data_IF_445310265608
#
_entry.id   IF_445310265608
#
_cell.length_a   1.000
_cell.length_b   1.000
_cell.length_c   1.000
_cell.angle_alpha   90.00
_cell.angle_beta   90.00
_cell.angle_gamma   90.00
#
_symmetry.space_group_name_H-M   'P 1'
#
loop_
_entity.id
_entity.type
_entity.pdbx_description
1 polymer ?
#
# COMPACT_ATOMS: atom_id res chain seq x y z
N UNK A 1 -24.54 -27.77 3.86
CA UNK A 1 -22.86 -27.54 3.13
C UNK A 1 -23.19 -28.83 2.74
N UNK A 2 -22.39 -29.15 1.35
CA UNK A 2 -21.91 -30.20 0.46
C UNK A 2 -20.96 -30.27 1.33
N UNK A 3 -20.14 -31.80 1.33
CA UNK A 3 -18.95 -32.24 1.50
C UNK A 3 -18.16 -31.86 0.28
N UNK A 4 -17.17 -31.43 -0.88
CA UNK A 4 -17.01 -30.71 -1.41
C UNK A 4 -16.55 -29.29 -1.04
N UNK A 5 -17.51 -28.87 -0.14
CA UNK A 5 -17.12 -27.60 0.12
C UNK A 5 -16.23 -27.70 1.59
N UNK A 6 -16.96 -28.37 2.46
CA UNK A 6 -16.13 -28.95 3.36
C UNK A 6 -14.79 -29.11 3.41
N UNK A 7 -14.31 -29.84 2.35
CA UNK A 7 -12.64 -30.39 1.94
C UNK A 7 -12.40 -29.21 1.64
N UNK A 8 -12.89 -28.46 1.01
CA UNK A 8 -11.63 -27.23 0.45
C UNK A 8 -12.00 -26.33 1.65
N UNK A 9 -12.84 -26.13 2.09
CA UNK A 9 -12.10 -25.04 3.81
C UNK A 9 -11.57 -25.85 4.59
N UNK A 10 -11.69 -26.76 4.59
CA UNK A 10 -10.38 -27.63 5.42
C UNK A 10 -8.94 -27.46 5.02
N UNK A 11 -8.94 -28.08 3.43
CA UNK A 11 -7.76 -27.45 2.98
C UNK A 11 -7.51 -26.31 3.17
N UNK A 12 -8.36 -25.34 3.01
CA UNK A 12 -7.29 -23.96 2.73
C UNK A 12 -7.12 -23.81 4.31
N UNK A 13 -7.83 -23.88 5.31
CA UNK A 13 -7.37 -24.21 6.55
C UNK A 13 -6.17 -24.45 7.11
N UNK A 14 -5.69 -25.38 6.83
CA UNK A 14 -4.44 -26.15 6.87
C UNK A 14 -3.42 -25.86 6.10
N UNK A 15 -3.38 -25.18 4.63
CA UNK A 15 -2.76 -24.56 4.28
C UNK A 15 -2.04 -23.38 5.04
N UNK A 16 -3.48 -22.46 5.47
CA UNK A 16 -3.18 -21.02 6.62
C UNK A 16 -2.42 -21.69 7.79
N UNK A 17 -3.06 -22.71 8.37
CA UNK A 17 -1.95 -22.71 9.63
C UNK A 17 -0.23 -23.58 9.23
N UNK A 18 -0.16 -23.91 8.22
CA UNK A 18 1.10 -24.65 7.98
C UNK A 18 2.07 -23.13 7.47
N UNK A 19 1.29 -22.59 6.55
CA UNK A 19 2.28 -20.87 6.07
C UNK A 19 2.56 -20.18 7.64
N UNK A 20 1.70 -19.95 8.62
CA UNK A 20 1.67 -19.51 9.60
C UNK A 20 3.12 -20.19 10.46
N UNK A 21 3.32 -21.11 10.61
CA UNK A 21 4.23 -21.83 10.80
C UNK A 21 5.51 -21.19 10.70
N UNK A 22 5.89 -20.88 9.65
CA UNK A 22 7.20 -20.03 9.25
C UNK A 22 7.52 -18.92 9.65
N UNK A 23 8.37 -18.77 10.41
CA UNK A 23 8.76 -17.47 11.39
C UNK A 23 8.18 -15.77 10.68
N UNK A 24 7.77 -15.12 11.34
CA UNK A 24 7.56 -14.01 10.13
C UNK A 24 5.79 -14.00 9.63
N UNK A 25 5.52 -15.14 9.07
CA UNK A 25 4.44 -15.06 8.78
C UNK A 25 3.43 -15.03 9.32
N UNK A 26 2.10 -14.56 8.62
CA UNK A 26 0.75 -14.94 9.39
C UNK A 26 -0.41 -15.19 8.35
N UNK A 27 -1.21 -15.70 7.94
CA UNK A 27 -2.19 -16.27 7.12
C UNK A 27 -3.54 -16.36 7.89
N UNK A 28 -4.16 -15.39 7.14
CA UNK A 28 -5.75 -15.60 8.13
C UNK A 28 -6.65 -16.70 7.68
N UNK A 29 -7.27 -17.80 8.48
CA UNK A 29 -8.06 -18.91 8.58
C UNK A 29 -9.63 -18.56 7.81
N UNK A 30 -9.65 -19.29 7.11
CA UNK A 30 -11.53 -19.68 6.78
C UNK A 30 -12.13 -20.16 8.06
N UNK A 31 -13.46 -19.70 8.49
CA UNK A 31 -14.44 -20.14 9.54
C UNK A 31 -14.32 -21.39 9.59
N UNK A 32 -14.57 -22.25 10.16
CA UNK A 32 -15.06 -23.06 11.04
C UNK A 32 -16.28 -23.66 9.51
N UNK A 33 -15.72 -25.15 9.07
CA UNK A 33 -17.09 -25.81 8.49
C UNK A 33 -18.59 -25.82 9.49
N UNK A 34 -17.85 -26.45 10.76
CA UNK A 34 -19.16 -26.47 11.69
C UNK A 34 -20.15 -25.10 12.47
N UNK A 35 -19.40 -24.28 11.81
CA UNK A 35 -20.19 -22.77 12.17
C UNK A 35 -21.08 -22.56 10.73
N UNK A 36 -22.33 -23.49 11.23
CA UNK A 36 -23.49 -23.58 10.01
C UNK A 36 -24.08 -22.11 10.21
N UNK A 37 -24.30 -21.30 10.98
CA UNK A 37 -25.08 -19.85 10.68
C UNK A 37 -24.01 -19.29 10.15
N UNK A 38 -22.77 -19.20 9.87
CA UNK A 38 -21.59 -18.11 8.94
C UNK A 38 -22.08 -19.04 7.69
N UNK A 39 -21.37 -20.30 7.58
CA UNK A 39 -21.69 -20.84 6.38
C UNK A 39 -23.08 -20.99 5.65
N UNK A 40 -24.42 -21.04 5.89
CA UNK A 40 -25.70 -20.40 5.31
C UNK A 40 -26.15 -18.83 5.09
N UNK A 41 -25.27 -18.22 5.69
CA UNK A 41 -25.61 -16.97 5.12
C UNK A 41 -24.51 -16.59 4.45
N UNK A 42 -23.62 -17.01 4.28
CA UNK A 42 -22.92 -16.35 2.94
C UNK A 42 -22.78 -17.56 1.85
N UNK A 43 -22.90 -18.91 1.81
CA UNK A 43 -23.07 -19.53 0.74
C UNK A 43 -24.29 -20.44 0.97
N UNK A 44 -25.83 -19.82 0.77
CA UNK A 44 -27.43 -20.47 1.07
C UNK A 44 -27.55 -21.65 -0.08
N UNK A 45 -26.72 -22.28 -1.30
CA UNK A 45 -27.14 -23.40 -1.54
C UNK A 45 -26.18 -24.03 -0.60
N UNK A 46 -24.93 -24.10 -0.48
CA UNK A 46 -23.77 -24.68 0.63
C UNK A 46 -23.13 -25.76 -0.13
N UNK A 47 -22.91 -24.88 -1.50
CA UNK A 47 -22.79 -26.00 -2.70
C UNK A 47 -20.66 -24.84 -2.78
N UNK A 48 -19.79 -26.00 -3.45
CA UNK A 48 -18.67 -25.57 -3.78
C UNK A 48 -18.87 -24.31 -4.79
N UNK A 49 -19.44 -24.68 -5.97
CA UNK A 49 -19.59 -23.87 -7.07
C UNK A 49 -19.84 -22.85 -6.71
N UNK A 50 -21.11 -22.20 -5.90
CA UNK A 50 -21.54 -20.67 -5.48
C UNK A 50 -20.51 -19.95 -4.50
N UNK A 51 -19.90 -21.03 -3.93
CA UNK A 51 -18.68 -20.03 -2.53
C UNK A 51 -17.81 -20.08 -3.95
N UNK A 52 -17.13 -20.61 -4.88
CA UNK A 52 -16.11 -20.12 -5.87
C UNK A 52 -16.38 -19.23 -6.21
N UNK A 53 -17.81 -19.15 -7.08
CA UNK A 53 -18.50 -17.54 -7.72
C UNK A 53 -18.36 -16.55 -6.85
N UNK A 54 -19.00 -16.31 -5.75
CA UNK A 54 -19.00 -15.24 -4.39
C UNK A 54 -17.17 -15.36 -4.20
N UNK A 55 -16.13 -15.63 -4.04
CA UNK A 55 -15.40 -15.07 -4.20
C UNK A 55 -14.80 -15.07 -5.62
N UNK A 56 -15.10 -15.26 -6.78
CA UNK A 56 -14.26 -14.72 -7.73
C UNK A 56 -15.24 -13.05 -8.00
N UNK A 57 -16.51 -12.96 -7.27
CA UNK A 57 -17.11 -11.35 -7.35
C UNK A 57 -16.44 -10.57 -6.78
N UNK A 58 -15.76 -11.34 -5.63
CA UNK A 58 -14.96 -10.37 -4.42
C UNK A 58 -14.16 -9.88 -4.92
N UNK A 59 -13.14 -11.07 -5.66
CA UNK A 59 -11.71 -11.38 -6.11
C UNK A 59 -11.86 -9.19 -7.19
N UNK A 60 -12.59 -9.72 -8.18
CA UNK A 60 -13.21 -8.87 -9.28
C UNK A 60 -13.59 -7.32 -8.71
N UNK A 61 -14.22 -7.18 -7.31
CA UNK A 61 -14.36 -6.09 -7.01
C UNK A 61 -13.33 -4.98 -5.80
N UNK A 62 -12.12 -6.58 -5.40
CA UNK A 62 -10.85 -5.99 -4.89
C UNK A 62 -10.19 -5.33 -6.10
N UNK A 63 -9.67 -5.88 -6.84
CA UNK A 63 -8.81 -5.73 -7.91
C UNK A 63 -9.17 -4.35 -8.27
N UNK A 64 -10.54 -4.45 -9.10
CA UNK A 64 -11.39 -2.90 -9.52
C UNK A 64 -11.35 -1.87 -8.79
N UNK A 65 -11.47 -2.47 -7.36
CA UNK A 65 -11.26 -1.30 -6.36
C UNK A 65 -10.06 -0.53 -6.02
N UNK A 66 -8.76 -1.24 -6.44
CA UNK A 66 -7.25 -0.98 -6.01
C UNK A 66 -6.88 -0.41 -7.62
N UNK A 67 -7.33 -0.96 -8.61
CA UNK A 67 -7.27 -0.59 -10.06
C UNK A 67 -7.20 1.32 -10.14
N UNK A 68 -8.56 1.11 -9.59
CA UNK A 68 -8.97 2.60 -9.92
C UNK A 68 -9.73 3.22 -9.10
N UNK A 69 -10.97 2.67 -8.09
CA UNK A 69 -11.39 3.46 -7.03
C UNK A 69 -12.35 2.42 -6.61
N UNK A 70 -12.93 2.56 -4.73
CA UNK A 70 -13.86 1.85 -4.36
C UNK A 70 -15.34 2.32 -4.93
N UNK A 71 -15.06 3.53 -5.69
CA UNK A 71 -16.19 4.20 -6.03
C UNK A 71 -16.77 3.67 -7.19
N UNK A 72 -15.66 3.43 -8.42
CA UNK A 72 -15.78 2.60 -9.40
C UNK A 72 -16.88 1.42 -9.00
N UNK A 73 -15.64 0.79 -8.23
CA UNK A 73 -15.99 -0.91 -8.31
C UNK A 73 -17.40 -1.01 -7.63
N UNK A 74 -18.04 -0.17 -6.89
CA UNK A 74 -19.24 -0.17 -6.27
C UNK A 74 -20.41 0.26 -7.02
N UNK A 75 -19.75 0.71 -8.54
CA UNK A 75 -20.79 1.06 -9.38
C UNK A 75 -21.08 -0.03 -9.96
N UNK A 76 -20.09 -1.52 -10.09
CA UNK A 76 -20.33 -2.13 -11.14
C UNK A 76 -21.46 -3.48 -10.59
N UNK A 77 -21.96 -3.96 -11.60
CA UNK A 77 -23.03 -5.30 -11.25
C UNK A 77 -22.18 -6.73 -11.67
N UNK A 78 -21.25 -6.87 -10.44
CA UNK A 78 -21.01 -8.46 -10.58
C UNK A 78 -21.56 -9.72 -10.90
N UNK A 79 -22.52 -9.70 -10.09
CA UNK A 79 -23.58 -10.61 -10.16
C UNK A 79 -23.87 -10.74 -11.18
N UNK A 80 -24.65 -10.17 -12.40
CA UNK A 80 -24.81 -9.96 -13.55
C UNK A 80 -23.56 -10.65 -14.54
N UNK A 81 -22.36 -10.60 -14.18
CA UNK A 81 -21.10 -11.47 -15.53
C UNK A 81 -20.91 -12.72 -14.97
N UNK A 82 -21.21 -12.65 -16.40
CA UNK A 82 -20.31 -14.43 -16.34
C UNK A 82 -19.21 -14.45 -15.76
N UNK A 83 -18.82 -15.66 -15.31
CA UNK A 83 -17.19 -16.23 -15.04
C UNK A 83 -15.93 -15.46 -15.85
N UNK A 84 -16.23 -15.67 -16.97
CA UNK A 84 -15.34 -15.33 -17.75
C UNK A 84 -15.14 -13.62 -18.01
N UNK A 85 -15.95 -13.18 -17.99
CA UNK A 85 -16.07 -11.56 -18.01
C UNK A 85 -15.35 -11.00 -16.39
N UNK A 86 -15.50 -11.71 -15.48
CA UNK A 86 -15.11 -11.18 -13.95
C UNK A 86 -13.58 -11.66 -13.97
N UNK A 87 -12.98 -12.76 -14.54
CA UNK A 87 -11.48 -13.07 -15.16
C UNK A 87 -11.22 -12.74 -15.96
N UNK A 88 -11.64 -11.92 -17.06
CA UNK A 88 -11.08 -10.60 -17.73
C UNK A 88 -11.03 -9.38 -17.12
N UNK A 89 -11.91 -8.92 -16.62
CA UNK A 89 -11.29 -7.70 -15.63
C UNK A 89 -10.98 -8.13 -14.50
N UNK A 90 -10.83 -8.58 -13.49
CA UNK A 90 -9.38 -8.93 -12.24
C UNK A 90 -8.16 -9.00 -13.42
N UNK A 91 -7.94 -9.48 -14.67
CA UNK A 91 -6.69 -9.76 -15.18
C UNK A 91 -6.54 -7.46 -15.82
N UNK A 92 -7.31 -7.04 -16.43
CA UNK A 92 -7.31 -6.06 -16.63
C UNK A 92 -6.87 -4.97 -15.60
N UNK A 93 -7.20 -5.19 -14.63
CA UNK A 93 -7.44 -4.23 -13.26
C UNK A 93 -6.61 -4.69 -12.59
N UNK A 94 -5.49 -5.89 -12.93
CA UNK A 94 -4.42 -6.01 -12.49
C UNK A 94 -3.41 -5.60 -13.18
N UNK A 95 -3.56 -5.86 -14.63
CA UNK A 95 -2.62 -4.79 -15.75
C UNK A 95 -2.37 -3.48 -14.78
N UNK A 96 -3.13 -3.07 -14.62
CA UNK A 96 -3.37 -1.22 -14.71
C UNK A 96 -2.78 -1.03 -12.93
N UNK A 97 -2.90 -2.18 -11.83
CA UNK A 97 -2.17 -1.65 -11.15
C UNK A 97 -0.77 -2.38 -10.99
N UNK A 98 -0.32 -2.60 -11.83
CA UNK A 98 1.37 -2.95 -11.97
C UNK A 98 1.83 -1.87 -12.99
N UNK A 99 0.96 -1.64 -14.07
CA UNK A 99 1.67 0.12 -14.47
C UNK A 99 1.82 0.97 -13.62
N UNK A 100 0.70 1.46 -12.80
CA UNK A 100 0.64 2.02 -11.70
C UNK A 100 1.95 2.06 -10.74
N UNK A 101 1.72 0.53 -10.14
CA UNK A 101 3.01 0.55 -9.21
C UNK A 101 4.39 0.55 -9.85
N UNK A 102 4.45 0.77 -11.16
CA UNK A 102 5.86 0.84 -12.17
C UNK A 102 5.81 2.38 -12.62
N UNK A 103 4.90 3.15 -12.27
CA UNK A 103 4.96 4.62 -12.52
C UNK A 103 5.49 5.22 -11.38
N UNK A 104 4.88 4.99 -10.18
CA UNK A 104 5.37 5.41 -8.62
C UNK A 104 6.61 5.16 -8.63
N UNK A 105 7.28 3.60 -8.88
CA UNK A 105 8.36 3.56 -8.29
C UNK A 105 9.35 4.64 -9.53
N UNK A 106 9.27 4.73 -10.67
CA UNK A 106 9.99 5.80 -11.60
C UNK A 106 10.36 6.88 -10.61
N UNK A 107 8.82 7.60 -10.47
CA UNK A 107 8.60 8.90 -10.10
C UNK A 107 9.35 8.80 -8.27
N UNK A 108 9.60 8.02 -7.74
CA UNK A 108 9.91 7.85 -6.71
C UNK A 108 11.56 7.72 -6.84
N UNK A 109 12.08 7.44 -7.63
CA UNK A 109 13.27 7.26 -8.30
C UNK A 109 14.15 8.29 -8.60
N UNK A 110 13.36 9.08 -9.45
CA UNK A 110 13.44 10.15 -9.74
C UNK A 110 13.35 11.35 -8.89
N UNK A 111 12.52 11.25 -8.16
CA UNK A 111 12.54 12.09 -7.12
C UNK A 111 14.00 12.38 -6.30
N UNK A 112 14.42 11.11 -5.94
CA UNK A 112 15.67 11.06 -5.01
C UNK A 112 16.50 11.32 -5.96
N UNK A 113 16.92 10.87 -7.50
CA UNK A 113 17.64 11.70 -8.16
C UNK A 113 18.04 13.51 -8.39
N UNK A 114 16.69 13.75 -8.43
CA UNK A 114 16.28 15.05 -8.49
C UNK A 114 16.96 15.79 -7.70
N UNK A 115 16.51 15.60 -5.93
CA UNK A 115 17.31 15.59 -4.98
C UNK A 115 18.52 15.88 -4.84
N UNK A 116 19.30 14.94 -5.32
CA UNK A 116 20.76 14.04 -5.17
C UNK A 116 21.46 15.29 -6.15
N UNK A 117 20.69 15.43 -6.93
CA UNK A 117 21.15 16.83 -7.50
C UNK A 117 21.06 18.39 -6.98
N UNK A 118 20.19 18.25 -6.52
CA UNK A 118 20.14 19.84 -5.78
C UNK A 118 21.17 20.09 -4.54
N UNK A 119 21.20 18.65 -4.19
CA UNK A 119 22.27 18.72 -2.89
C UNK A 119 23.67 19.01 -3.97
N UNK A 120 23.92 18.59 -4.97
CA UNK A 120 25.26 18.79 -5.75
C UNK A 120 25.36 20.22 -6.24
N UNK A 121 24.38 20.84 -6.78
CA UNK A 121 24.32 21.49 -7.03
C UNK A 121 24.52 22.62 -6.03
N UNK A 122 23.93 22.85 -5.02
CA UNK A 122 24.73 23.16 -3.35
C UNK A 122 25.84 23.43 -3.27
N UNK A 123 25.95 21.96 -3.46
CA UNK A 123 27.65 22.23 -2.94
C UNK A 123 28.82 22.64 -4.18
N UNK A 124 28.29 22.41 -5.39
CA UNK A 124 29.17 23.17 -6.79
C UNK A 124 28.71 24.92 -6.20
N UNK A 125 27.70 25.25 -5.76
CA UNK A 125 27.80 26.49 -5.47
C UNK A 125 28.26 27.16 -4.43
N UNK A 126 29.01 26.36 -3.66
CA UNK A 126 30.10 27.05 -2.47
C UNK A 126 29.84 26.09 -1.23
N UNK A 127 28.61 25.18 -0.74
CA UNK A 127 28.50 24.53 0.57
C UNK A 127 29.94 23.33 0.45
N UNK A 128 30.22 23.51 1.74
CA UNK A 128 31.32 22.39 1.76
C UNK A 128 31.42 20.58 1.41
N UNK A 129 30.13 20.48 2.12
CA UNK A 129 29.55 18.74 1.97
C UNK A 129 28.03 19.08 2.16
N UNK A 130 27.41 17.85 2.10
CA UNK A 130 26.29 17.29 2.26
C UNK A 130 25.38 18.33 3.36
N UNK A 131 25.56 18.61 4.68
CA UNK A 131 25.07 18.35 5.42
C UNK A 131 25.37 20.56 5.33
N UNK A 132 26.18 20.91 5.25
CA UNK A 132 25.94 22.62 4.81
C UNK A 132 25.06 22.52 3.71
N UNK A 133 25.22 21.68 2.66
CA UNK A 133 24.22 21.93 1.65
C UNK A 133 22.34 22.05 1.86
N UNK A 134 22.31 21.06 2.86
CA UNK A 134 21.27 20.55 3.21
C UNK A 134 20.59 22.24 4.65
N UNK A 135 21.62 22.06 5.27
CA UNK A 135 21.73 23.67 5.77
C UNK A 135 21.34 24.90 4.99
N UNK A 136 21.99 25.27 3.61
CA UNK A 136 21.49 25.84 3.17
C UNK A 136 20.15 25.93 2.46
N UNK A 137 19.53 24.56 2.02
CA UNK A 137 18.23 24.06 1.61
C UNK A 137 17.27 24.46 2.36
N UNK A 138 17.30 24.23 3.85
CA UNK A 138 16.66 24.78 5.06
C UNK A 138 16.49 26.42 5.82
N UNK A 139 17.56 26.71 5.21
CA UNK A 139 17.71 27.99 6.08
C UNK A 139 16.55 29.19 6.05
N UNK A 140 15.80 29.05 5.18
CA UNK A 140 14.77 30.07 5.44
C UNK A 140 13.12 29.02 5.80
N UNK A 141 13.29 28.05 5.93
CA UNK A 141 12.31 27.10 6.66
C UNK A 141 12.05 27.37 8.11
N UNK A 142 11.15 27.15 9.11
CA UNK A 142 10.95 27.08 10.40
C UNK A 142 10.25 26.28 10.80
N UNK A 143 11.11 25.30 11.50
CA UNK A 143 10.57 23.84 12.51
C UNK A 143 10.53 23.91 13.61
N UNK A 144 9.31 23.54 14.13
CA UNK A 144 8.68 23.27 15.45
C UNK A 144 8.67 22.36 16.21
N UNK A 145 8.85 21.25 15.26
CA UNK A 145 8.71 19.98 16.04
C UNK A 145 8.88 19.05 14.63
N UNK A 146 9.56 17.75 15.12
CA UNK A 146 9.97 17.00 14.02
C UNK A 146 9.50 16.59 12.56
N UNK A 147 7.83 16.51 12.83
CA UNK A 147 6.43 16.87 12.11
C UNK A 147 6.79 17.69 11.12
N UNK A 148 7.70 18.74 10.93
CA UNK A 148 7.27 19.72 10.66
C UNK A 148 8.88 19.48 8.98
N UNK A 149 9.98 18.99 9.90
CA UNK A 149 10.92 18.16 8.77
C UNK A 149 10.48 17.04 8.02
N UNK A 150 9.82 16.25 8.81
CA UNK A 150 9.17 15.13 8.07
C UNK A 150 8.14 15.96 6.70
N UNK A 151 7.20 17.05 6.70
CA UNK A 151 6.40 17.51 6.48
C UNK A 151 7.23 17.83 4.86
N UNK A 152 8.51 18.71 5.79
CA UNK A 152 9.21 19.21 4.40
C UNK A 152 10.08 17.99 3.75
N UNK A 153 9.86 16.80 4.22
CA UNK A 153 10.97 15.84 3.05
C UNK A 153 9.68 15.31 2.19
N UNK A 154 8.64 15.40 2.77
CA UNK A 154 7.02 14.82 1.67
C UNK A 154 6.64 15.64 0.98
N UNK A 155 7.11 17.21 1.15
CA UNK A 155 7.26 18.37 -0.31
C UNK A 155 8.11 18.18 -1.53
N UNK A 156 9.73 17.48 -1.02
CA UNK A 156 10.14 16.81 -1.89
C UNK A 156 9.71 15.75 -2.94
N UNK A 157 8.49 14.85 -2.18
CA UNK A 157 8.05 13.52 -2.90
C UNK A 157 9.49 12.69 -2.23
N UNK A 158 9.68 12.63 -0.99
CA UNK A 158 11.06 11.38 -0.54
C UNK A 158 10.27 10.93 0.70
N UNK A 159 9.13 10.91 1.67
CA UNK A 159 8.96 10.87 3.16
C UNK A 159 9.23 9.17 3.20
N UNK A 160 8.32 8.76 2.20
CA UNK A 160 8.05 7.42 1.63
C UNK A 160 9.14 6.66 1.44
N UNK A 161 9.85 6.53 1.09
CA UNK A 161 11.41 6.16 0.37
C UNK A 161 12.49 5.68 1.56
N UNK A 162 13.40 4.76 1.50
CA UNK A 162 14.13 3.95 2.34
C UNK A 162 15.01 5.43 2.52
N UNK A 163 15.55 6.59 1.49
CA UNK A 163 16.29 7.69 1.25
C UNK A 163 15.78 9.11 2.40
N UNK A 164 14.48 8.90 1.77
CA UNK A 164 13.66 9.93 2.81
C UNK A 164 13.60 10.00 4.22
N UNK A 165 13.66 8.42 4.85
CA UNK A 165 13.97 8.04 6.59
C UNK A 165 15.24 8.68 6.63
N UNK A 166 16.30 8.37 5.81
CA UNK A 166 17.63 8.37 6.41
C UNK A 166 17.58 9.90 6.35
N UNK A 167 17.24 11.11 5.22
CA UNK A 167 17.43 12.53 5.15
C UNK A 167 16.48 13.41 6.31
N UNK A 168 15.41 12.62 7.07
CA UNK A 168 14.70 12.87 8.06
C UNK A 168 15.51 12.74 9.36
N UNK A 169 16.16 11.99 9.57
CA UNK A 169 17.27 11.55 10.49
C UNK A 169 18.32 12.73 10.15
N UNK A 170 18.90 12.97 9.68
CA UNK A 170 19.92 13.61 8.94
C UNK A 170 19.70 15.06 9.56
N UNK A 171 17.93 15.53 8.95
CA UNK A 171 17.76 16.96 9.46
C UNK A 171 17.22 17.37 10.65
N UNK A 172 16.58 16.14 11.43
CA UNK A 172 16.92 16.29 13.02
C UNK A 172 17.60 16.39 13.41
N UNK A 173 18.71 16.30 12.85
CA UNK A 173 20.36 16.74 13.85
C UNK A 173 20.60 17.89 13.45
N UNK A 174 20.55 18.64 12.31
CA UNK A 174 20.90 19.81 11.50
C UNK A 174 20.44 21.29 11.74
N UNK A 175 19.05 21.04 11.67
CA UNK A 175 17.70 21.78 11.90
C UNK A 175 17.92 22.31 13.29
N UNK A 176 17.38 23.51 13.73
CA UNK A 176 17.25 24.49 14.51
C UNK A 176 15.25 24.48 14.91
N UNK A 177 14.65 24.21 15.93
CA UNK A 177 13.30 24.06 16.20
C UNK A 177 13.29 25.62 17.21
N UNK A 178 11.94 26.03 16.38
CA UNK A 178 11.83 27.47 17.18
C UNK A 178 10.61 27.30 18.10
N UNK A 179 10.62 28.34 19.23
CA UNK A 179 10.15 28.20 19.92
C UNK A 179 8.36 28.71 19.57
N UNK A 180 7.64 27.86 19.71
CA UNK A 180 6.08 27.79 19.33
C UNK A 180 5.29 28.94 20.21
N UNK A 181 5.66 30.00 20.81
CA UNK A 181 5.32 30.85 21.58
C UNK A 181 5.89 32.37 21.21
N UNK A 182 6.60 32.33 20.30
CA UNK A 182 7.73 33.06 19.59
C UNK A 182 6.53 33.46 18.22
N UNK A 183 5.89 32.81 17.35
CA UNK A 183 5.14 32.41 17.10
C UNK A 183 3.28 33.49 16.51
N UNK A 184 2.92 33.82 17.89
CA UNK A 184 2.21 34.53 18.19
C UNK A 184 1.85 35.80 17.99
#
# INVERSE_FOLDING_TARGET
MEQKLINYINAQRKEAEEFSKQPGCWMGSMVEPENTEYWNDRVPSGTLAEFKRIQLEEDAYYCIADAYSKGYARSMDFASMTDEELETEIKDASEVCEENFQAEKKAEEKSIADFKNLIQDTIDLGADDELTALRWLTQDEKFYHGQDVESWVYDKGLLFTDYGKELVKKLEDIVTYEDWQEAA
#
